data_IF_873225030594
#
_entry.id   IF_873225030594
#
_cell.length_a   1.000
_cell.length_b   1.000
_cell.length_c   1.000
_cell.angle_alpha   90.00
_cell.angle_beta   90.00
_cell.angle_gamma   90.00
#
_symmetry.space_group_name_H-M   'P 1'
#
loop_
_entity.id
_entity.type
_entity.pdbx_description
1 polymer ?
#
# COMPACT_ATOMS: atom_id res chain seq x y z
N UNK A 1 14.63 -39.89 -22.16
CA UNK A 1 13.91 -38.28 -22.66
C UNK A 1 13.12 -38.42 -21.57
N UNK A 2 13.40 -36.92 -20.22
CA UNK A 2 12.87 -36.98 -18.98
C UNK A 2 11.46 -36.16 -20.00
N UNK A 3 10.27 -36.23 -19.56
CA UNK A 3 9.32 -34.87 -19.44
C UNK A 3 9.84 -33.22 -18.68
N UNK A 4 9.91 -32.69 -19.98
CA UNK A 4 9.86 -31.27 -19.15
C UNK A 4 8.86 -30.87 -18.48
N UNK A 5 9.40 -30.97 -17.00
CA UNK A 5 8.33 -30.55 -16.08
C UNK A 5 8.14 -29.07 -16.33
N UNK A 6 7.08 -28.42 -16.73
CA UNK A 6 7.10 -26.96 -16.64
C UNK A 6 7.12 -26.62 -15.45
N UNK A 7 8.06 -25.73 -15.15
CA UNK A 7 8.17 -24.98 -13.53
C UNK A 7 7.08 -24.38 -13.29
N UNK A 8 6.31 -24.77 -12.14
CA UNK A 8 5.49 -23.79 -11.99
C UNK A 8 5.31 -22.11 -11.71
N UNK A 9 4.33 -21.40 -11.84
CA UNK A 9 4.31 -19.93 -11.95
C UNK A 9 5.10 -19.42 -10.45
N UNK A 10 5.35 -20.04 -9.26
CA UNK A 10 5.53 -19.75 -8.00
C UNK A 10 6.81 -20.00 -7.96
N UNK A 11 7.69 -20.84 -8.67
CA UNK A 11 8.94 -21.22 -8.71
C UNK A 11 9.37 -20.20 -9.43
N UNK A 12 8.63 -19.97 -10.80
CA UNK A 12 9.46 -19.18 -11.91
C UNK A 12 9.35 -17.77 -11.15
N UNK A 13 8.51 -17.35 -10.27
CA UNK A 13 8.68 -15.91 -9.66
C UNK A 13 9.43 -15.84 -8.26
N UNK A 14 10.12 -16.78 -7.81
CA UNK A 14 11.43 -17.28 -6.76
C UNK A 14 12.21 -16.32 -6.91
N UNK A 15 13.15 -16.40 -8.09
CA UNK A 15 14.39 -15.51 -7.74
C UNK A 15 13.81 -14.02 -8.03
N UNK A 16 12.74 -13.51 -8.26
CA UNK A 16 12.33 -12.21 -8.29
C UNK A 16 11.61 -11.76 -6.80
N UNK A 17 11.11 -13.00 -6.35
CA UNK A 17 11.26 -12.66 -5.11
C UNK A 17 12.32 -12.18 -4.21
N UNK A 18 13.51 -13.40 -4.18
CA UNK A 18 14.72 -13.47 -3.16
C UNK A 18 15.16 -11.45 -3.67
N UNK A 19 15.34 -11.41 -5.00
CA UNK A 19 16.10 -9.97 -5.14
C UNK A 19 15.09 -8.67 -4.67
N UNK A 20 13.54 -8.93 -4.01
CA UNK A 20 13.08 -7.66 -3.40
C UNK A 20 13.33 -7.83 -2.29
N UNK A 21 13.32 -9.36 -1.34
CA UNK A 21 12.78 -8.80 -0.35
C UNK A 21 14.18 -10.02 0.24
N UNK A 22 14.88 -10.35 -0.14
CA UNK A 22 16.06 -11.33 0.45
C UNK A 22 15.70 -12.80 0.10
N UNK A 23 16.82 -13.57 0.77
CA UNK A 23 16.55 -14.80 0.95
C UNK A 23 16.80 -15.18 2.74
N UNK A 24 16.25 -16.10 3.28
CA UNK A 24 14.82 -16.76 2.77
C UNK A 24 13.99 -15.81 2.73
N UNK A 25 12.72 -15.51 1.77
CA UNK A 25 11.82 -14.98 1.77
C UNK A 25 10.49 -14.85 2.92
N UNK A 26 10.76 -13.83 3.60
CA UNK A 26 9.95 -13.92 4.68
C UNK A 26 7.86 -14.28 4.53
N UNK A 27 7.58 -13.93 3.35
CA UNK A 27 6.43 -14.53 3.10
C UNK A 27 5.39 -15.50 2.38
N UNK A 28 4.61 -15.89 2.34
CA UNK A 28 4.46 -16.81 1.21
C UNK A 28 3.46 -16.20 -0.09
N UNK A 29 3.78 -17.05 -1.25
CA UNK A 29 3.25 -16.38 -2.10
C UNK A 29 2.39 -16.99 -2.58
N UNK A 30 0.96 -17.18 -3.22
CA UNK A 30 0.39 -18.54 -3.84
C UNK A 30 -0.26 -17.57 -5.45
N UNK A 31 0.40 -18.49 -6.34
CA UNK A 31 0.19 -18.01 -8.08
C UNK A 31 -1.41 -18.70 -8.18
N UNK A 32 -1.58 -17.78 -9.50
CA UNK A 32 -3.04 -18.44 -9.82
C UNK A 32 -3.03 -19.58 -10.84
N UNK A 33 -2.08 -20.28 -11.23
CA UNK A 33 -2.21 -21.52 -11.48
C UNK A 33 -2.37 -22.31 -9.89
N UNK A 34 -2.33 -21.57 -9.08
CA UNK A 34 -2.42 -22.85 -7.74
C UNK A 34 -1.27 -23.01 -7.20
N UNK A 35 -0.04 -22.54 -7.66
CA UNK A 35 0.91 -23.13 -6.93
C UNK A 35 1.74 -22.19 -5.97
N UNK A 36 2.27 -22.42 -5.09
CA UNK A 36 2.66 -21.84 -3.84
C UNK A 36 4.24 -21.70 -3.59
N UNK A 37 4.50 -20.64 -2.83
CA UNK A 37 6.32 -20.76 -2.28
C UNK A 37 6.26 -19.92 -1.39
N UNK A 38 7.58 -20.15 -0.49
CA UNK A 38 7.29 -19.61 0.98
C UNK A 38 7.13 -20.57 2.34
N UNK A 39 7.26 -20.03 3.45
CA UNK A 39 6.91 -21.04 4.60
C UNK A 39 5.04 -21.22 4.35
N UNK A 40 4.90 -22.56 4.91
CA UNK A 40 3.08 -23.00 4.93
C UNK A 40 2.71 -22.05 6.09
N UNK A 41 3.58 -21.35 7.21
CA UNK A 41 2.77 -20.72 8.66
C UNK A 41 3.43 -19.15 8.24
N UNK A 42 3.66 -18.86 6.82
CA UNK A 42 3.96 -17.71 7.10
C UNK A 42 2.85 -16.48 7.34
N UNK A 43 3.56 -15.23 8.17
CA UNK A 43 2.25 -14.60 8.40
C UNK A 43 1.66 -13.83 7.28
N UNK A 44 2.15 -13.38 6.24
CA UNK A 44 1.65 -12.65 5.53
C UNK A 44 2.15 -13.87 3.70
N UNK A 45 0.49 -13.41 3.36
CA UNK A 45 0.73 -14.65 2.14
C UNK A 45 0.05 -12.88 0.92
N UNK A 46 0.90 -13.26 0.27
CA UNK A 46 0.48 -12.55 -1.23
C UNK A 46 -0.10 -13.14 -2.21
N UNK A 47 -1.26 -13.16 -2.84
CA UNK A 47 -2.13 -13.54 -3.49
C UNK A 47 -2.05 -13.11 -4.92
N UNK A 48 -1.98 -13.51 -6.22
CA UNK A 48 -1.24 -13.45 -7.21
C UNK A 48 -2.80 -14.07 -8.38
N UNK A 49 -4.07 -13.34 -8.29
CA UNK A 49 -5.03 -13.90 -8.61
C UNK A 49 -5.14 -14.04 -10.46
N UNK A 50 -4.28 -13.25 -11.13
CA UNK A 50 -4.14 -13.20 -12.40
C UNK A 50 -2.46 -12.53 -13.03
N UNK A 51 -2.46 -12.88 -14.17
CA UNK A 51 -0.81 -13.06 -14.49
C UNK A 51 -1.10 -11.24 -14.72
N UNK A 52 -2.60 -10.41 -14.96
CA UNK A 52 -2.22 -9.08 -15.15
C UNK A 52 -1.66 -7.98 -14.27
N UNK A 53 -1.42 -9.34 -12.44
CA UNK A 53 -0.38 -8.37 -11.55
C UNK A 53 0.62 -8.35 -11.77
N UNK A 54 1.71 -8.93 -12.71
CA UNK A 54 2.74 -8.78 -13.17
C UNK A 54 3.55 -7.78 -14.65
N UNK A 55 1.72 -8.11 -15.13
CA UNK A 55 1.68 -6.59 -16.13
C UNK A 55 1.91 -5.94 -15.81
N UNK A 56 0.90 -5.55 -14.56
CA UNK A 56 0.81 -3.74 -14.00
C UNK A 56 2.53 -3.89 -12.97
N UNK A 57 2.90 -4.65 -12.93
CA UNK A 57 4.65 -4.42 -12.51
C UNK A 57 5.99 -4.01 -13.14
N UNK A 58 5.34 -4.36 -15.35
CA UNK A 58 6.18 -4.43 -15.88
C UNK A 58 5.79 -3.22 -16.44
N UNK A 59 4.84 -2.95 -16.54
CA UNK A 59 4.28 -1.05 -17.09
C UNK A 59 4.12 0.33 -15.85
N UNK A 60 4.53 -0.23 -14.78
CA UNK A 60 4.86 0.65 -13.21
C UNK A 60 5.88 -0.10 -12.29
N UNK A 61 6.81 0.04 -13.02
CA UNK A 61 7.91 -0.48 -11.92
C UNK A 61 7.72 -0.04 -10.57
N UNK A 62 8.11 -1.06 -9.24
CA UNK A 62 7.80 -0.53 -7.68
C UNK A 62 6.10 -0.54 -7.26
N UNK A 63 6.28 0.49 -6.04
CA UNK A 63 5.19 0.75 -5.40
C UNK A 63 4.06 0.48 -6.44
N UNK A 64 3.89 1.31 -7.66
CA UNK A 64 3.16 1.51 -7.95
C UNK A 64 2.56 0.45 -9.07
N UNK A 65 2.84 0.14 -9.45
CA UNK A 65 2.44 -1.22 -10.14
C UNK A 65 1.89 -2.29 -8.98
N UNK A 66 2.39 -2.75 -8.08
CA UNK A 66 1.91 -3.38 -6.77
C UNK A 66 0.39 -2.27 -6.58
N UNK A 67 0.39 -1.58 -6.36
CA UNK A 67 -0.48 -0.88 -5.66
C UNK A 67 -1.80 -0.62 -7.09
N UNK A 68 -1.35 -0.90 -8.34
CA UNK A 68 -2.68 -0.67 -9.42
C UNK A 68 -3.16 -2.10 -9.25
N UNK A 69 -1.97 -3.11 -9.17
CA UNK A 69 -2.09 -4.52 -9.45
C UNK A 69 -3.11 -5.01 -7.90
N UNK A 70 -3.07 -4.49 -6.76
CA UNK A 70 -3.91 -4.67 -5.85
C UNK A 70 -5.60 -3.88 -5.97
N UNK A 71 -5.55 -2.60 -6.44
CA UNK A 71 -6.90 -2.10 -6.56
C UNK A 71 -7.72 -2.98 -7.37
N UNK A 72 -7.03 -3.58 -8.03
CA UNK A 72 -7.94 -3.89 -10.00
C UNK A 72 -8.01 -5.33 -9.55
N UNK A 73 -7.85 -5.89 -8.18
CA UNK A 73 -7.87 -7.25 -8.07
C UNK A 73 -7.18 -8.60 -8.70
N UNK A 74 -6.11 -7.94 -8.79
CA UNK A 74 -5.00 -9.04 -9.88
C UNK A 74 -3.89 -9.27 -8.63
N UNK A 75 -3.87 -8.42 -7.32
CA UNK A 75 -2.70 -8.87 -6.44
C UNK A 75 -3.63 -8.91 -5.08
N UNK A 76 -3.69 -9.89 -4.41
CA UNK A 76 -4.07 -9.06 -2.83
C UNK A 76 -3.14 -9.87 -2.00
N UNK A 77 -3.38 -9.49 -0.75
CA UNK A 77 -2.73 -9.53 0.32
C UNK A 77 -3.45 -10.44 1.90
N UNK A 78 -3.66 -11.13 2.11
CA UNK A 78 -3.04 -12.30 3.04
C UNK A 78 -2.74 -11.83 4.21
N UNK A 79 -3.42 -11.08 5.56
CA UNK A 79 -2.45 -11.20 6.35
C UNK A 79 -2.95 -9.93 7.16
N UNK A 80 -2.50 -9.27 8.44
CA UNK A 80 -3.20 -8.59 9.09
C UNK A 80 -2.14 -7.27 8.75
N UNK A 81 -1.91 -5.76 8.88
CA UNK A 81 -1.19 -4.78 9.02
C UNK A 81 -0.44 -4.81 9.49
N UNK A 82 0.04 -6.10 11.02
CA UNK A 82 1.03 -5.92 11.78
C UNK A 82 1.77 -7.22 11.16
N UNK A 83 1.02 -8.44 10.36
CA UNK A 83 2.35 -9.29 9.75
C UNK A 83 2.89 -8.52 8.77
N UNK A 84 2.28 -7.71 8.15
CA UNK A 84 3.01 -6.31 6.84
C UNK A 84 4.09 -5.92 7.56
N UNK A 85 3.73 -5.19 8.57
CA UNK A 85 5.00 -4.43 9.35
C UNK A 85 6.05 -5.55 9.84
N UNK A 86 6.01 -6.31 10.17
CA UNK A 86 6.85 -7.78 10.66
C UNK A 86 8.04 -8.33 9.25
N UNK A 87 7.14 -7.87 8.10
CA UNK A 87 7.61 -8.34 6.82
C UNK A 87 8.41 -7.11 6.64
N UNK A 88 8.17 -5.92 6.50
CA UNK A 88 9.10 -4.81 6.86
C UNK A 88 10.57 -4.98 7.64
N UNK A 89 10.01 -4.92 8.41
CA UNK A 89 10.96 -4.98 9.83
C UNK A 89 12.42 -6.66 9.36
N UNK A 90 11.58 -7.38 8.89
CA UNK A 90 12.53 -8.34 8.25
C UNK A 90 13.68 -8.06 7.09
N UNK A 91 13.17 -7.24 6.47
CA UNK A 91 13.42 -6.68 5.14
C UNK A 91 14.74 -5.24 5.36
N UNK A 92 14.40 -4.78 6.01
CA UNK A 92 14.93 -3.11 6.37
C UNK A 92 15.15 -3.23 8.07
N UNK A 93 15.90 -1.84 7.86
CA UNK A 93 16.00 -1.54 9.26
C UNK A 93 14.94 0.02 10.01
N UNK A 94 14.55 -0.35 11.12
CA UNK A 94 13.96 0.43 11.74
C UNK A 94 13.43 2.02 11.18
N UNK A 95 14.49 2.78 10.89
CA UNK A 95 14.36 3.67 10.58
C UNK A 95 14.66 4.08 8.62
N UNK A 96 14.84 2.77 7.95
CA UNK A 96 14.94 2.97 6.87
C UNK A 96 13.33 2.74 6.01
N UNK A 97 13.30 3.61 5.45
CA UNK A 97 12.20 3.29 4.34
C UNK A 97 12.09 2.21 3.36
N UNK A 98 11.11 0.87 3.41
CA UNK A 98 11.51 0.44 2.75
C UNK A 98 10.45 0.55 1.37
N UNK A 99 11.26 0.74 0.30
CA UNK A 99 10.60 0.86 -1.20
C UNK A 99 10.96 -0.27 -1.70
N UNK A 100 9.42 -0.78 -2.68
CA UNK A 100 10.14 -1.62 -3.49
C UNK A 100 10.72 -0.85 -4.61
N UNK A 101 11.86 -1.28 -4.93
CA UNK A 101 12.79 -0.93 -5.78
C UNK A 101 13.67 -2.20 -5.96
N UNK A 102 13.36 -2.16 -7.76
CA UNK A 102 13.87 -3.23 -8.36
C UNK A 102 15.34 -2.10 -9.17
N UNK A 103 16.57 -3.56 -8.35
CA UNK A 103 17.47 -2.81 -9.32
C UNK A 103 17.59 -3.36 -10.97
N UNK A 104 18.39 -2.81 -11.60
CA UNK A 104 18.93 -3.60 -13.01
C UNK A 104 18.56 -4.93 -13.16
N UNK A 105 18.99 -5.97 -12.13
CA UNK A 105 19.09 -7.32 -11.59
C UNK A 105 17.65 -7.83 -11.77
N UNK A 106 16.71 -7.37 -10.95
CA UNK A 106 15.34 -7.82 -10.58
C UNK A 106 14.84 -7.20 -11.56
N UNK A 107 15.24 -6.08 -12.22
CA UNK A 107 14.28 -5.48 -13.61
C UNK A 107 14.46 -7.18 -14.75
N UNK A 108 15.80 -7.55 -15.24
CA UNK A 108 16.22 -8.44 -15.90
C UNK A 108 15.60 -9.24 -15.85
N UNK A 109 15.46 -10.34 -14.00
CA UNK A 109 14.46 -11.20 -13.76
C UNK A 109 13.13 -11.14 -14.17
N UNK A 110 12.72 -10.33 -13.52
CA UNK A 110 11.35 -10.09 -13.82
C UNK A 110 11.02 -10.07 -15.16
N UNK A 111 11.42 -9.33 -16.44
CA UNK A 111 11.45 -9.54 -17.75
C UNK A 111 11.06 -10.61 -18.29
N UNK A 112 12.13 -11.27 -18.26
CA UNK A 112 12.71 -13.20 -18.00
C UNK A 112 11.20 -13.84 -17.73
N UNK A 113 11.06 -13.88 -16.40
CA UNK A 113 10.21 -14.74 -15.88
C UNK A 113 8.31 -14.36 -16.62
N UNK A 114 7.86 -13.33 -16.78
CA UNK A 114 7.23 -12.44 -17.53
C UNK A 114 7.21 -12.98 -18.95
N UNK A 115 8.14 -12.83 -19.57
CA UNK A 115 8.75 -13.80 -20.92
C UNK A 115 8.32 -15.21 -20.82
N UNK A 116 8.52 -15.72 -19.86
CA UNK A 116 8.95 -17.45 -19.68
C UNK A 116 6.98 -17.92 -19.41
N UNK A 117 6.45 -16.90 -18.82
CA UNK A 117 5.47 -17.18 -18.27
C UNK A 117 3.98 -16.57 -19.41
N UNK A 118 4.46 -15.88 -20.40
CA UNK A 118 3.93 -15.58 -21.43
C UNK A 118 2.82 -14.22 -21.03
N UNK A 119 3.10 -13.51 -19.98
CA UNK A 119 2.80 -12.29 -19.20
C UNK A 119 2.64 -10.62 -19.97
N UNK A 120 3.82 -11.35 -21.03
CA UNK A 120 4.44 -9.44 -21.67
C UNK A 120 3.03 -9.35 -22.60
N UNK A 121 2.64 -8.08 -22.02
CA UNK A 121 1.19 -7.92 -22.95
C UNK A 121 1.21 -6.72 -22.85
N UNK A 122 -0.04 -6.28 -23.71
CA UNK A 122 -0.81 -4.63 -23.84
C UNK A 122 -0.69 -3.91 -21.97
N UNK A 123 -0.63 -2.67 -21.96
CA UNK A 123 -0.84 -1.82 -20.64
C UNK A 123 -2.05 -2.43 -20.21
N UNK A 124 -2.06 -2.63 -19.10
CA UNK A 124 -4.12 -3.11 -18.15
C UNK A 124 -3.61 -1.63 -18.42
N UNK A 125 -5.62 -1.60 -18.29
CA UNK A 125 -6.31 -0.16 -17.46
C UNK A 125 -6.01 -0.11 -16.48
N UNK A 126 -5.50 1.59 -16.58
CA UNK A 126 -5.53 2.30 -15.11
C UNK A 126 -6.79 1.88 -13.90
N UNK A 127 -6.66 1.47 -12.89
CA UNK A 127 -7.94 1.71 -12.09
C UNK A 127 -8.63 3.12 -12.01
N UNK A 128 -9.60 3.40 -11.63
CA UNK A 128 -10.96 3.84 -12.16
C UNK A 128 -10.55 5.33 -10.96
N UNK A 129 -10.19 4.71 -9.99
CA UNK A 129 -9.50 5.30 -8.47
C UNK A 129 -8.31 6.49 -9.26
N UNK A 130 -7.35 5.87 -9.91
CA UNK A 130 -5.92 6.64 -10.56
C UNK A 130 -6.76 7.70 -11.22
N UNK A 131 -7.39 8.67 -10.69
CA UNK A 131 -7.65 10.33 -11.47
C UNK A 131 -6.28 10.76 -11.74
N UNK A 132 -6.04 11.98 -13.08
CA UNK A 132 -5.06 13.03 -13.37
C UNK A 132 -5.86 13.93 -13.77
N UNK A 133 -6.53 15.10 -12.86
CA UNK A 133 -7.16 16.16 -13.03
C UNK A 133 -6.02 16.92 -13.98
N UNK A 134 -6.86 17.44 -15.18
CA UNK A 134 -5.92 18.02 -16.05
C UNK A 134 -5.61 19.77 -15.53
N UNK A 135 -4.69 20.03 -15.83
CA UNK A 135 -4.57 21.67 -15.88
C UNK A 135 -3.27 21.69 -15.37
N UNK A 136 -2.64 23.00 -14.77
CA UNK A 136 -1.61 23.56 -14.04
C UNK A 136 -1.76 23.27 -13.10
N UNK A 137 -0.17 22.92 -12.22
CA UNK A 137 0.24 22.13 -10.60
C UNK A 137 -0.15 23.62 -10.00
N UNK A 138 -0.70 22.90 -8.77
CA UNK A 138 -1.40 24.43 -7.73
C UNK A 138 -2.37 25.32 -8.27
N UNK A 139 -3.22 24.58 -9.12
CA UNK A 139 -4.07 25.62 -9.48
C UNK A 139 -5.55 25.34 -8.78
N UNK A 140 -5.97 26.64 -8.34
CA UNK A 140 -6.97 26.41 -7.74
C UNK A 140 -8.44 25.29 -8.52
N UNK A 141 -8.58 25.50 -9.62
CA UNK A 141 -9.68 24.39 -10.27
C UNK A 141 -9.26 23.27 -10.58
N UNK A 142 -7.26 22.94 -10.33
CA UNK A 142 -7.18 21.68 -10.46
C UNK A 142 -7.19 20.96 -9.08
N UNK A 143 -6.61 21.74 -8.10
CA UNK A 143 -6.57 21.51 -6.99
C UNK A 143 -7.94 21.04 -6.22
N UNK A 144 -9.15 21.65 -6.74
CA UNK A 144 -10.50 21.67 -6.13
C UNK A 144 -10.76 20.29 -7.06
N UNK A 145 -10.51 19.65 -8.18
CA UNK A 145 -11.22 18.92 -8.66
C UNK A 145 -10.39 17.63 -8.49
N UNK A 146 -8.88 17.41 -8.01
CA UNK A 146 -8.26 16.94 -6.87
C UNK A 146 -9.16 16.38 -5.65
N UNK A 147 -9.49 17.15 -5.10
CA UNK A 147 -10.31 17.20 -3.80
C UNK A 147 -11.26 16.83 -3.60
N UNK A 148 -11.77 17.15 -4.60
CA UNK A 148 -13.17 16.25 -4.80
C UNK A 148 -13.39 14.94 -4.80
N UNK A 149 -12.97 14.42 -6.11
CA UNK A 149 -12.83 13.51 -6.22
C UNK A 149 -12.01 12.26 -5.39
N UNK A 150 -10.79 12.73 -4.28
CA UNK A 150 -10.55 12.10 -3.55
C UNK A 150 -11.47 11.71 -2.05
N UNK A 151 -12.03 13.13 -1.63
CA UNK A 151 -12.78 13.39 -0.38
C UNK A 151 -14.12 13.48 -0.99
N UNK A 152 -14.86 13.79 -1.71
CA UNK A 152 -16.09 13.74 -1.54
C UNK A 152 -16.88 12.47 -1.70
N UNK A 153 -16.65 11.45 -0.89
CA UNK A 153 -17.05 10.42 -0.30
C UNK A 153 -18.56 10.07 0.75
N UNK A 154 -18.43 11.66 1.13
CA UNK A 154 -19.55 12.13 2.01
C UNK A 154 -19.61 12.33 3.75
N UNK A 155 -20.01 12.95 4.40
CA UNK A 155 -19.85 12.78 6.06
C UNK A 155 -20.27 11.81 6.04
N UNK A 156 -21.30 11.20 5.72
CA UNK A 156 -21.47 9.73 6.70
C UNK A 156 -20.69 8.80 6.05
N UNK A 157 -19.97 8.83 5.68
CA UNK A 157 -18.45 7.53 5.40
C UNK A 157 -17.21 7.94 6.25
N UNK A 158 -17.13 9.23 6.45
CA UNK A 158 -16.17 9.57 7.42
C UNK A 158 -16.63 9.82 8.64
N UNK A 159 -18.20 9.85 9.33
CA UNK A 159 -18.55 9.56 10.75
C UNK A 159 -18.42 7.96 10.94
N UNK A 160 -18.32 7.22 10.36
CA UNK A 160 -18.01 5.70 10.53
C UNK A 160 -16.81 5.77 11.58
N UNK A 161 -16.00 6.04 10.38
CA UNK A 161 -14.56 6.18 11.00
C UNK A 161 -13.91 6.86 11.65
N UNK A 162 -14.26 8.02 11.37
CA UNK A 162 -13.83 9.29 12.87
C UNK A 162 -14.35 9.78 14.03
N UNK A 163 -16.06 9.32 14.03
CA UNK A 163 -16.53 9.13 15.37
C UNK A 163 -17.21 10.61 15.24
N UNK A 164 -17.44 11.04 16.22
CA UNK A 164 -18.18 12.41 16.83
C UNK A 164 -17.39 13.48 16.62
N UNK A 165 -16.04 12.71 16.64
CA UNK A 165 -15.18 13.92 16.58
C UNK A 165 -14.72 14.90 15.01
N UNK A 166 -15.26 14.21 14.38
CA UNK A 166 -14.78 14.26 12.55
C UNK A 166 -13.29 15.09 12.46
N UNK A 167 -12.30 14.86 13.46
CA UNK A 167 -11.42 15.08 13.37
C UNK A 167 -10.19 14.27 12.51
N UNK A 168 -10.01 14.92 11.35
CA UNK A 168 -9.76 14.00 10.41
C UNK A 168 -7.54 14.16 10.36
N UNK A 169 -7.36 13.70 12.10
CA UNK A 169 -5.81 14.03 11.95
C UNK A 169 -5.60 13.28 13.12
N UNK A 170 -3.72 13.06 13.13
CA UNK A 170 -3.84 12.20 14.24
C UNK A 170 -3.97 12.65 15.90
N UNK A 171 -4.47 11.53 16.54
CA UNK A 171 -4.78 11.78 17.84
C UNK A 171 -3.82 11.99 18.80
N UNK A 172 -4.37 12.47 20.30
CA UNK A 172 -3.16 11.92 21.17
C UNK A 172 -3.07 11.57 22.04
N UNK A 173 -2.49 9.80 22.30
CA UNK A 173 -2.79 9.38 23.54
C UNK A 173 -1.55 9.32 24.32
N UNK A 174 -2.23 9.79 25.76
CA UNK A 174 -1.67 10.29 26.61
C UNK A 174 -1.83 9.59 28.38
N UNK A 175 -1.82 8.70 29.19
CA UNK A 175 -1.87 8.10 30.09
C UNK A 175 -3.82 7.68 30.00
N UNK A 176 -3.36 6.57 29.46
CA UNK A 176 -4.56 5.79 28.96
C UNK A 176 -4.78 4.15 28.65
N UNK A 177 -4.88 3.81 29.60
CA UNK A 177 -5.66 2.32 29.37
C UNK A 177 -7.16 2.25 28.65
N UNK A 178 -7.50 3.41 28.62
CA UNK A 178 -8.90 3.66 28.74
C UNK A 178 -9.77 4.64 27.60
N UNK A 179 -8.94 5.09 26.99
CA UNK A 179 -9.21 6.51 25.97
C UNK A 179 -10.07 5.69 25.16
N UNK A 180 -11.00 6.25 24.25
CA UNK A 180 -11.56 6.22 22.71
C UNK A 180 -10.96 6.95 22.18
N UNK A 181 -11.41 6.85 20.71
CA UNK A 181 -10.83 7.65 19.75
C UNK A 181 -11.17 9.26 20.10
N UNK A 182 -12.52 9.50 20.63
CA UNK A 182 -13.25 10.54 20.85
C UNK A 182 -12.41 11.44 22.27
N UNK A 183 -12.06 10.72 22.90
CA UNK A 183 -11.12 11.22 24.36
C UNK A 183 -9.42 11.71 23.53
N UNK A 184 -8.92 10.74 23.00
CA UNK A 184 -7.65 10.90 22.55
C UNK A 184 -7.60 12.28 21.50
N UNK A 185 -8.98 12.52 20.17
CA UNK A 185 -8.86 13.78 19.97
C UNK A 185 -8.73 14.76 20.90
N UNK A 186 -9.72 14.79 22.05
CA UNK A 186 -9.62 15.77 22.28
C UNK A 186 -8.83 16.44 23.62
N UNK A 187 -7.98 15.09 23.78
CA UNK A 187 -6.73 15.63 24.23
C UNK A 187 -5.23 15.92 23.52
N UNK A 188 -5.26 15.92 21.92
CA UNK A 188 -4.98 16.59 21.43
C UNK A 188 -5.32 17.55 21.08
N UNK A 189 -6.48 18.19 21.07
CA UNK A 189 -6.71 19.75 20.95
C UNK A 189 -6.48 20.34 22.50
N UNK A 190 -6.34 19.61 23.52
CA UNK A 190 -6.22 20.63 24.57
C UNK A 190 -4.74 20.74 24.91
N UNK A 191 -4.17 19.79 24.28
CA UNK A 191 -2.64 19.92 24.02
C UNK A 191 -1.91 21.13 22.83
N UNK A 192 -2.85 21.60 22.12
CA UNK A 192 -2.91 22.41 21.19
C UNK A 192 -2.63 23.53 21.22
N UNK A 193 -4.21 23.54 22.59
CA UNK A 193 -4.68 25.17 23.09
C UNK A 193 -3.40 25.45 24.04
N UNK A 194 -3.26 24.50 24.91
CA UNK A 194 -1.85 24.51 26.16
C UNK A 194 -0.58 25.17 25.27
N UNK A 195 0.07 24.35 24.16
CA UNK A 195 1.02 25.03 23.33
C UNK A 195 1.17 26.54 23.18
N UNK A 196 -0.09 26.66 22.24
CA UNK A 196 -0.73 28.29 21.87
C UNK A 196 -0.90 29.03 23.21
N UNK A 197 -0.74 28.43 23.96
CA UNK A 197 -1.20 29.05 25.87
C UNK A 197 -2.23 30.27 25.66
N UNK A 198 -3.56 29.97 25.09
CA UNK A 198 -4.68 30.28 24.78
C UNK A 198 -5.56 30.51 26.02
N UNK A 199 -6.21 32.46 25.86
CA UNK A 199 -6.66 32.73 27.08
C UNK A 199 -7.60 33.10 26.71
N UNK A 200 -8.85 33.46 27.65
CA UNK A 200 -10.28 33.99 27.45
C UNK A 200 -10.20 35.54 26.26
N UNK A 201 -10.88 35.53 25.34
CA UNK A 201 -10.64 36.91 24.53
C UNK A 201 -9.54 36.83 23.66
N UNK A 202 -8.79 35.99 23.31
CA UNK A 202 -7.95 36.06 21.86
C UNK A 202 -8.53 35.41 20.68
N UNK A 203 -8.29 35.83 19.70
CA UNK A 203 -8.44 35.56 18.60
C UNK A 203 -7.45 34.63 17.75
N UNK A 204 -7.92 33.17 17.19
CA UNK A 204 -7.29 31.94 16.78
C UNK A 204 -7.54 32.36 15.01
N UNK A 205 -6.33 32.14 14.40
CA UNK A 205 -6.39 31.93 13.10
C UNK A 205 -6.54 30.10 13.16
N UNK A 206 -7.17 29.44 12.31
CA UNK A 206 -6.66 27.68 12.18
C UNK A 206 -7.14 27.68 10.25
N UNK A 207 -6.19 27.47 10.16
CA UNK A 207 -5.74 26.93 8.66
C UNK A 207 -5.65 25.45 8.39
N UNK A 208 -6.93 25.04 7.75
CA UNK A 208 -7.48 23.45 6.88
C UNK A 208 -6.50 23.01 6.17
#
# INVERSE_FOLDING_TARGET
MRPSETASVAEELRPVLEHLLGSPVPLALRAWDGSSIGPPDAPVTVELHSPTALTHLLWAPGELGLARAHVSGALDIDGDVFALLGVRDAIAAPDEHVSVSFGPAGWAELARVARRLGVVGRRPPLPPEEVKPPGRLHSRRRDAAAISHHYDVGNEFYELLLGPSMTYSCAYWYDADDLDLAGAQAAKHELVCRKLGLESGMRLLDVG
#
